data_IF_686124726508
#
_entry.id   IF_686124726508
#
_cell.length_a   1.000
_cell.length_b   1.000
_cell.length_c   1.000
_cell.angle_alpha   90.00
_cell.angle_beta   90.00
_cell.angle_gamma   90.00
#
_symmetry.space_group_name_H-M   'P 1'
#
loop_
_entity.id
_entity.type
_entity.pdbx_description
1 polymer ?
#
# COMPACT_ATOMS: atom_id res chain seq x y z
N UNK A 1 -5.82 -16.66 -46.38
CA UNK A 1 -4.78 -17.10 -46.56
C UNK A 1 -3.50 -16.60 -45.53
N UNK A 2 -3.14 -17.09 -45.08
CA UNK A 2 -2.24 -16.21 -43.61
C UNK A 2 -2.39 -15.27 -43.00
N UNK A 3 -2.58 -16.29 -41.21
CA UNK A 3 -1.58 -16.43 -40.67
C UNK A 3 -1.15 -15.29 -39.96
N UNK A 4 -1.25 -14.83 -38.44
CA UNK A 4 -0.44 -15.13 -37.51
C UNK A 4 0.12 -14.08 -36.24
N UNK A 5 0.57 -13.64 -35.74
CA UNK A 5 0.41 -13.14 -35.33
C UNK A 5 1.08 -12.70 -33.70
N UNK A 6 0.97 -13.90 -33.03
CA UNK A 6 0.82 -13.62 -31.79
C UNK A 6 2.71 -13.04 -31.04
N UNK A 7 2.35 -11.70 -30.84
CA UNK A 7 3.19 -11.30 -29.99
C UNK A 7 3.03 -11.36 -28.42
N UNK A 8 3.47 -11.96 -27.66
CA UNK A 8 3.35 -11.60 -26.38
C UNK A 8 4.74 -10.85 -25.85
N UNK A 9 4.43 -10.23 -25.51
CA UNK A 9 5.17 -9.14 -25.29
C UNK A 9 5.76 -9.28 -23.94
N UNK A 10 7.08 -9.98 -23.44
CA UNK A 10 7.55 -10.21 -22.19
C UNK A 10 7.92 -8.62 -21.47
N UNK A 11 7.70 -7.92 -20.27
CA UNK A 11 8.90 -7.53 -20.16
C UNK A 11 9.66 -7.83 -19.83
N UNK A 12 10.80 -7.23 -20.08
CA UNK A 12 12.57 -8.10 -19.30
C UNK A 12 13.15 -7.37 -20.76
N UNK A 13 13.46 -6.37 -20.90
CA UNK A 13 14.85 -5.90 -21.95
C UNK A 13 16.06 -5.65 -21.21
N UNK A 14 17.03 -6.69 -20.87
CA UNK A 14 17.91 -5.90 -20.64
C UNK A 14 18.53 -5.35 -21.63
N UNK A 15 18.90 -3.73 -20.72
CA UNK A 15 19.77 -3.07 -21.55
C UNK A 15 20.84 -2.25 -20.86
N UNK A 16 22.47 -2.94 -21.00
CA UNK A 16 23.89 -2.04 -20.48
C UNK A 16 23.66 -1.99 -19.50
N UNK A 17 24.32 -2.82 -18.57
CA UNK A 17 25.56 -2.49 -17.82
C UNK A 17 25.78 -1.97 -16.36
N UNK A 18 24.98 -1.45 -16.40
CA UNK A 18 24.26 -0.59 -14.85
C UNK A 18 23.23 -1.37 -14.01
N UNK A 19 23.84 -2.50 -13.54
CA UNK A 19 22.77 -3.09 -12.55
C UNK A 19 22.82 -1.58 -11.52
N UNK A 20 21.59 -1.18 -11.65
CA UNK A 20 21.11 -0.29 -10.75
C UNK A 20 21.42 -1.22 -9.12
N UNK A 21 22.80 -0.47 -8.50
CA UNK A 21 22.70 -0.96 -6.89
C UNK A 21 21.73 -0.68 -5.88
N UNK A 22 20.61 -1.51 -6.00
CA UNK A 22 19.58 -1.61 -5.24
C UNK A 22 20.20 -2.34 -4.14
N UNK A 23 20.14 -1.25 -2.95
CA UNK A 23 20.84 -1.46 -1.44
C UNK A 23 20.43 -3.03 -1.06
N UNK A 24 21.19 -3.98 -0.67
CA UNK A 24 20.84 -4.72 0.09
C UNK A 24 19.77 -5.00 0.79
N UNK A 25 19.41 -3.97 1.54
CA UNK A 25 18.18 -3.80 2.46
C UNK A 25 16.78 -3.90 1.83
N UNK A 26 17.11 -3.37 0.44
CA UNK A 26 16.11 -3.58 -0.23
C UNK A 26 15.50 -4.73 -1.00
N UNK A 27 16.37 -5.50 -1.82
CA UNK A 27 16.46 -7.00 -2.19
C UNK A 27 16.27 -7.89 -1.07
N UNK A 28 16.51 -7.13 0.11
CA UNK A 28 15.83 -8.28 1.19
C UNK A 28 14.29 -8.39 1.90
N UNK A 29 13.75 -6.83 1.35
CA UNK A 29 12.52 -6.94 1.87
C UNK A 29 11.55 -8.02 1.12
N UNK A 30 10.47 -8.65 2.03
CA UNK A 30 9.68 -9.35 1.90
C UNK A 30 9.10 -8.82 0.24
N UNK A 31 8.56 -9.99 -0.93
CA UNK A 31 7.80 -9.31 -1.77
C UNK A 31 6.91 -10.22 -1.65
N UNK A 32 6.26 -11.31 -0.89
CA UNK A 32 4.86 -11.38 -1.06
C UNK A 32 4.11 -11.86 0.26
N UNK A 33 3.50 -11.78 0.22
CA UNK A 33 2.61 -12.39 1.99
C UNK A 33 2.66 -13.07 2.92
N UNK A 34 3.43 -13.80 1.97
CA UNK A 34 3.54 -15.41 2.39
C UNK A 34 4.73 -15.43 2.88
N UNK A 35 5.72 -14.54 2.30
CA UNK A 35 7.37 -14.61 3.19
C UNK A 35 7.35 -13.45 4.22
N UNK A 36 6.46 -12.42 4.42
CA UNK A 36 6.47 -11.63 5.31
C UNK A 36 5.34 -12.98 6.41
N UNK A 37 4.54 -13.26 6.22
CA UNK A 37 3.75 -13.83 7.30
C UNK A 37 4.77 -15.02 8.00
N UNK A 38 5.65 -15.40 7.10
CA UNK A 38 6.84 -16.60 7.41
C UNK A 38 7.45 -15.85 8.63
N UNK A 39 7.59 -14.86 8.68
CA UNK A 39 8.37 -13.76 10.25
C UNK A 39 7.03 -13.73 10.82
N UNK A 40 7.19 -14.28 11.94
CA UNK A 40 6.36 -14.42 12.95
C UNK A 40 6.04 -13.83 13.87
N UNK A 41 6.44 -12.61 14.09
CA UNK A 41 6.09 -11.36 15.00
C UNK A 41 5.13 -10.25 14.56
N UNK A 42 4.78 -10.42 13.42
CA UNK A 42 4.20 -9.22 13.17
C UNK A 42 2.37 -9.06 12.47
N UNK A 43 1.82 -10.29 12.73
CA UNK A 43 0.45 -10.79 12.55
C UNK A 43 -0.50 -11.80 13.66
N UNK A 44 -0.72 -11.81 14.36
CA UNK A 44 -1.92 -12.34 15.32
C UNK A 44 -3.06 -12.45 14.43
N UNK A 45 -3.22 -11.70 13.38
CA UNK A 45 -4.57 -11.87 12.77
C UNK A 45 -3.66 -11.99 10.82
N UNK A 46 -3.05 -13.36 10.82
CA UNK A 46 -2.75 -13.79 9.58
C UNK A 46 -4.05 -14.09 8.79
N UNK A 47 -4.90 -14.86 9.53
CA UNK A 47 -6.24 -15.14 7.98
C UNK A 47 -6.94 -13.76 7.74
N UNK A 48 -7.13 -13.03 8.94
CA UNK A 48 -7.55 -11.51 8.31
C UNK A 48 -6.76 -11.39 7.04
N UNK A 49 -5.59 -10.99 6.94
CA UNK A 49 -4.71 -10.76 5.75
C UNK A 49 -5.13 -11.30 4.14
N UNK A 50 -4.84 -12.83 4.35
CA UNK A 50 -5.18 -14.00 3.77
C UNK A 50 -6.00 -13.48 3.07
N UNK A 51 -7.72 -13.57 3.82
CA UNK A 51 -8.89 -12.99 3.52
C UNK A 51 -8.93 -11.79 2.79
N UNK A 52 -7.90 -10.41 2.74
CA UNK A 52 -8.42 -9.42 2.25
C UNK A 52 -7.82 -9.35 0.82
N UNK A 53 -6.30 -10.34 0.97
CA UNK A 53 -5.80 -10.59 -0.22
C UNK A 53 -6.77 -11.97 -1.44
N UNK A 54 -7.65 -13.14 -0.43
CA UNK A 54 -8.11 -13.52 -1.75
C UNK A 54 -9.02 -12.96 -1.94
N UNK A 55 -10.00 -12.22 -0.85
CA UNK A 55 -11.49 -11.35 -1.87
C UNK A 55 -10.82 -10.25 -2.55
N UNK A 56 -9.74 -9.62 -2.87
CA UNK A 56 -9.00 -8.49 -3.83
C UNK A 56 -9.92 -6.94 -2.66
N UNK A 57 -10.70 -7.50 -1.73
CA UNK A 57 -11.87 -5.93 -0.92
C UNK A 57 -10.62 -5.45 0.21
N UNK A 58 -9.75 -4.80 -0.30
CA UNK A 58 -9.39 -3.77 1.05
C UNK A 58 -9.82 -3.05 2.01
N UNK A 59 -9.60 -3.78 2.86
CA UNK A 59 -10.31 -3.02 4.53
C UNK A 59 -9.26 -2.58 4.92
N UNK A 60 -9.92 -1.24 5.77
CA UNK A 60 -9.03 -0.39 6.67
C UNK A 60 -8.40 -1.02 8.12
N UNK A 61 -7.10 -0.99 8.52
CA UNK A 61 -6.68 -1.60 9.30
C UNK A 61 -5.04 -0.47 10.36
N UNK A 62 -5.20 -0.97 11.08
CA UNK A 62 -3.97 0.00 11.41
C UNK A 62 -2.78 -1.06 12.07
N UNK A 63 -1.63 -1.01 11.65
CA UNK A 63 -0.55 -1.62 11.98
C UNK A 63 0.42 -0.99 13.09
N UNK A 64 -0.14 -1.93 14.20
CA UNK A 64 1.19 -1.43 15.42
C UNK A 64 2.52 -2.17 15.27
N UNK A 65 3.59 -1.78 16.17
CA UNK A 65 4.55 -2.72 16.58
C UNK A 65 5.85 -1.21 16.53
N UNK A 66 6.81 -1.52 16.86
CA UNK A 66 8.51 -1.18 16.76
C UNK A 66 8.46 -0.20 15.47
N UNK A 67 9.54 0.61 15.43
CA UNK A 67 10.16 0.99 14.13
C UNK A 67 10.93 -0.02 13.68
N UNK A 68 11.05 0.15 12.04
CA UNK A 68 11.39 -0.74 11.73
C UNK A 68 11.12 -2.57 11.50
N UNK A 69 9.66 -2.46 11.77
CA UNK A 69 9.07 -3.84 11.88
C UNK A 69 8.32 -4.35 10.33
N UNK A 70 8.58 -3.39 9.75
CA UNK A 70 8.18 -3.88 7.80
C UNK A 70 6.91 -3.21 7.76
N UNK A 71 6.35 -2.39 8.95
CA UNK A 71 4.29 -1.95 8.41
C UNK A 71 4.26 -1.40 7.35
N UNK A 72 5.41 -0.72 6.56
CA UNK A 72 5.21 -0.12 5.35
C UNK A 72 5.57 -1.00 4.37
N UNK A 73 6.28 -1.78 4.24
CA UNK A 73 6.39 -3.12 3.39
C UNK A 73 4.97 -3.81 3.37
N UNK A 74 4.56 -4.03 4.22
CA UNK A 74 3.32 -5.04 4.77
C UNK A 74 2.27 -4.47 4.01
N UNK A 75 1.89 -2.76 4.23
CA UNK A 75 1.05 -2.50 3.30
C UNK A 75 1.13 -2.30 2.01
N UNK A 76 2.49 -2.45 1.20
CA UNK A 76 2.65 -2.03 -0.06
C UNK A 76 2.32 -3.54 -0.43
N UNK A 77 2.77 -4.59 0.07
CA UNK A 77 2.28 -5.94 -0.56
C UNK A 77 0.99 -6.17 -0.65
N UNK A 78 0.16 -5.56 0.79
CA UNK A 78 -1.11 -5.43 0.57
C UNK A 78 -1.93 -5.06 -0.57
N UNK A 79 -1.22 -3.96 -0.87
CA UNK A 79 -1.79 -2.86 -1.74
C UNK A 79 -1.48 -3.25 -3.45
N UNK A 80 -0.18 -4.02 -3.59
CA UNK A 80 0.13 -5.00 -4.93
C UNK A 80 -1.19 -5.64 -5.06
N UNK A 81 -1.32 -7.11 -4.02
CA UNK A 81 -2.08 -8.09 -4.15
C UNK A 81 -3.35 -7.90 -4.28
N UNK A 82 -3.76 -6.82 -3.49
CA UNK A 82 -5.42 -6.22 -3.95
C UNK A 82 -5.48 -5.32 -5.37
N UNK A 83 -4.19 -5.20 -5.85
CA UNK A 83 -4.89 -4.51 -7.42
C UNK A 83 -4.85 -2.78 -6.73
N UNK A 84 -4.55 -2.39 -5.73
CA UNK A 84 -5.08 -1.14 -5.72
C UNK A 84 -4.05 -0.38 -5.87
N UNK A 85 -3.96 0.90 -5.85
CA UNK A 85 -3.04 1.87 -5.96
C UNK A 85 -2.28 2.50 -4.27
N UNK A 86 -0.88 2.54 -3.95
CA UNK A 86 -0.29 2.92 -3.04
C UNK A 86 0.08 4.18 -2.79
N UNK A 87 -0.91 4.81 -1.60
CA UNK A 87 -0.13 6.18 -1.47
C UNK A 87 0.27 5.90 -0.15
N UNK A 88 1.53 6.75 -0.38
CA UNK A 88 2.17 7.16 1.54
C UNK A 88 2.18 8.50 2.01
N UNK A 89 1.89 8.96 3.08
CA UNK A 89 1.43 10.23 3.62
C UNK A 89 2.36 9.94 5.04
N UNK A 90 2.76 10.87 5.38
CA UNK A 90 3.81 11.14 6.69
C UNK A 90 2.86 11.86 7.47
N UNK A 91 2.00 11.65 8.78
CA UNK A 91 1.28 12.68 9.68
C UNK A 91 2.17 13.66 10.05
N UNK A 92 3.33 14.00 9.93
CA UNK A 92 4.61 14.54 10.89
C UNK A 92 4.80 15.79 9.43
N UNK A 93 4.79 15.32 8.86
CA UNK A 93 5.15 16.24 7.64
C UNK A 93 4.09 16.80 6.33
N UNK A 94 3.10 16.39 6.29
CA UNK A 94 1.97 16.15 5.27
C UNK A 94 0.85 16.94 5.55
N UNK A 95 0.32 18.21 4.71
CA UNK A 95 -0.85 18.85 5.54
C UNK A 95 -2.27 18.95 4.93
N UNK A 96 -2.89 19.38 5.31
CA UNK A 96 -4.71 19.22 4.65
C UNK A 96 -4.20 19.35 3.30
N UNK A 97 -3.65 20.45 2.62
CA UNK A 97 -4.06 20.01 0.92
C UNK A 97 -2.75 18.74 0.34
N UNK A 98 -2.40 18.24 1.24
CA UNK A 98 -2.09 16.92 0.60
C UNK A 98 -2.91 15.74 0.41
N UNK A 99 -3.53 16.12 1.48
CA UNK A 99 -4.67 15.46 1.76
C UNK A 99 -6.11 15.31 0.88
N UNK A 100 -6.34 16.49 0.40
CA UNK A 100 -7.30 16.82 -0.33
C UNK A 100 -7.01 16.35 -1.89
N UNK A 101 -5.36 16.48 -2.05
CA UNK A 101 -4.78 16.30 -3.71
C UNK A 101 -4.98 14.64 -3.46
N UNK A 102 -4.63 14.42 -2.37
CA UNK A 102 -4.64 12.20 -2.42
C UNK A 102 -6.52 12.08 -2.31
N UNK A 103 -7.45 12.58 -2.41
CA UNK A 103 -8.65 12.54 -2.03
C UNK A 103 -9.44 12.28 -3.80
N UNK A 104 -8.39 13.74 -3.86
CA UNK A 104 -8.82 13.83 -5.77
C UNK A 104 -8.51 13.03 -6.68
N UNK A 105 -7.23 12.69 -6.29
CA UNK A 105 -6.63 11.39 -6.90
C UNK A 105 -7.36 10.34 -6.44
N UNK A 106 -7.99 10.13 -5.34
CA UNK A 106 -8.53 8.69 -5.07
C UNK A 106 -9.91 8.53 -6.07
N UNK A 107 -10.73 9.86 -6.36
CA UNK A 107 -11.73 9.86 -6.98
C UNK A 107 -11.47 9.76 -8.55
N UNK A 108 -10.35 9.89 -8.91
CA UNK A 108 -10.18 9.66 -10.49
C UNK A 108 -9.76 8.13 -10.50
N UNK A 109 -9.55 7.72 -9.68
CA UNK A 109 -9.34 6.49 -9.81
C UNK A 109 -10.23 5.56 -9.64
N UNK A 110 -11.59 5.79 -8.30
CA UNK A 110 -12.39 5.36 -8.52
C UNK A 110 -13.23 5.41 -9.65
N UNK A 111 -13.48 6.39 -10.37
CA UNK A 111 -14.47 5.95 -11.60
C UNK A 111 -13.59 5.49 -12.86
N UNK A 112 -11.96 4.78 -12.81
CA UNK A 112 -11.04 3.78 -13.43
C UNK A 112 -11.41 2.35 -12.81
N UNK A 113 -12.38 2.32 -11.85
CA UNK A 113 -12.59 1.14 -10.69
C UNK A 113 -11.54 0.58 -10.56
N UNK A 114 -10.36 1.34 -9.87
CA UNK A 114 -9.41 1.25 -9.30
C UNK A 114 -9.37 1.76 -7.40
N UNK A 115 -9.27 0.70 -6.42
CA UNK A 115 -8.74 1.20 -5.10
C UNK A 115 -7.78 1.99 -4.66
N UNK A 116 -8.05 2.84 -4.21
CA UNK A 116 -6.78 3.67 -3.73
C UNK A 116 -6.59 3.13 -2.02
N UNK A 117 -5.35 2.90 -1.54
CA UNK A 117 -4.85 2.37 -0.26
C UNK A 117 -4.21 3.95 0.38
N UNK A 118 -4.75 4.57 1.11
CA UNK A 118 -3.59 5.70 1.47
C UNK A 118 -3.44 4.72 3.30
N UNK A 119 -1.00 4.65 3.08
CA UNK A 119 -0.89 4.51 3.94
C UNK A 119 -0.48 5.85 5.22
N UNK A 120 -0.87 5.87 6.30
CA UNK A 120 -0.39 6.68 7.04
C UNK A 120 0.58 6.68 7.93
N UNK A 121 1.57 7.27 7.90
CA UNK A 121 2.75 6.41 8.74
C UNK A 121 2.57 7.53 10.51
N UNK A 122 3.09 7.06 11.15
CA UNK A 122 2.70 7.84 12.50
C UNK A 122 1.61 8.56 12.67
N UNK A 123 0.41 7.37 12.70
CA UNK A 123 -1.04 8.30 12.39
C UNK A 123 -1.82 9.00 13.38
N UNK A 124 -1.14 8.28 15.19
CA UNK A 124 -1.49 8.95 16.34
C UNK A 124 -1.09 10.27 15.84
N UNK A 125 -0.21 11.13 15.00
CA UNK A 125 0.28 12.17 14.79
C UNK A 125 -0.81 13.03 14.02
N UNK A 126 -1.30 12.52 13.71
CA UNK A 126 -2.56 13.53 13.18
C UNK A 126 -3.39 14.60 14.22
N UNK A 127 -3.28 15.86 13.99
CA UNK A 127 -4.22 16.32 14.25
C UNK A 127 -5.22 16.47 13.70
N UNK A 128 -6.76 16.94 14.32
CA UNK A 128 -8.01 17.12 14.21
C UNK A 128 -8.61 17.71 12.78
N UNK A 129 -7.58 18.95 12.09
CA UNK A 129 -8.25 19.09 11.23
C UNK A 129 -7.64 18.31 9.57
N UNK A 130 -6.90 17.10 9.80
CA UNK A 130 -6.37 16.55 9.21
C UNK A 130 -6.88 14.99 9.36
N UNK A 131 -7.64 14.79 10.35
CA UNK A 131 -8.39 13.58 10.51
C UNK A 131 -9.79 13.97 10.20
N UNK A 132 -10.49 15.14 10.28
CA UNK A 132 -11.74 15.77 9.45
C UNK A 132 -11.87 15.36 7.90
N UNK A 133 -10.35 16.00 7.18
CA UNK A 133 -10.09 16.14 6.04
C UNK A 133 -10.35 14.59 5.40
N UNK A 134 -9.70 12.94 5.75
CA UNK A 134 -9.61 12.29 5.18
C UNK A 134 -10.52 11.11 5.40
N UNK A 135 -11.10 11.50 7.67
CA UNK A 135 -11.92 10.42 7.89
C UNK A 135 -13.65 9.81 6.67
N UNK A 136 -14.40 10.94 6.17
CA UNK A 136 -15.17 11.09 5.53
C UNK A 136 -14.90 10.34 4.38
N UNK A 137 -13.94 10.27 3.80
CA UNK A 137 -13.33 9.85 2.57
C UNK A 137 -13.13 7.95 2.90
N UNK A 138 -12.51 7.82 3.98
CA UNK A 138 -12.52 6.36 4.80
C UNK A 138 -13.74 5.89 4.65
N UNK A 139 -15.11 6.15 5.60
CA UNK A 139 -16.12 6.16 5.99
C UNK A 139 -17.34 5.41 4.83
N UNK A 140 -16.55 6.83 3.72
CA UNK A 140 -17.22 6.34 2.11
C UNK A 140 -16.78 4.98 1.66
N UNK A 141 -15.84 4.87 1.92
CA UNK A 141 -15.12 3.91 0.88
C UNK A 141 -14.27 4.06 -0.16
N UNK A 142 -13.97 5.23 -0.68
CA UNK A 142 -13.40 6.28 -1.29
C UNK A 142 -11.81 5.47 -1.50
N UNK A 143 -11.25 5.94 -0.09
CA UNK A 143 -10.37 5.44 0.90
C UNK A 143 -10.05 4.07 1.28
N UNK A 144 -8.98 3.57 1.34
CA UNK A 144 -8.89 2.42 2.28
C UNK A 144 -7.48 2.86 3.21
N UNK A 145 -7.73 3.22 4.30
CA UNK A 145 -6.48 3.37 5.57
C UNK A 145 -5.96 2.20 5.50
N UNK A 146 -4.78 2.61 5.67
CA UNK A 146 -3.89 1.38 6.17
C UNK A 146 -2.67 2.29 7.61
N UNK A 147 -3.29 2.45 8.59
CA UNK A 147 -2.23 3.60 9.30
C UNK A 147 -1.17 2.04 9.98
N UNK A 148 0.06 3.04 10.10
CA UNK A 148 1.26 2.85 10.93
C UNK A 148 1.62 3.30 12.41
N UNK A 149 1.63 3.02 13.62
CA UNK A 149 1.95 3.84 15.02
C UNK A 149 2.81 2.96 15.45
N UNK A 150 3.73 3.65 16.06
CA UNK A 150 4.30 2.93 16.97
C UNK A 150 3.91 3.29 18.39
N UNK A 151 2.74 3.72 19.06
CA UNK A 151 2.34 4.29 20.11
C UNK A 151 1.05 3.27 20.51
N UNK A 152 0.90 1.80 21.51
CA UNK A 152 0.19 1.34 21.70
C UNK A 152 -1.01 2.18 22.65
#
# INVERSE_FOLDING_TARGET
MKRSGLCSSLPGRLYNGEMERVPLAERMRPQTLDEVIGQTHLLDDKEILRQIVRNKDPVSLILWGPPGTGKTTLARIIAREVEAEFIELSAVTSGKKDIERIVEHARQNWNLKQRTILFVDEIHRFNKAQQDAFLPHVESGLLTLVGATTEN
#
